data_IF_653886680299
#
_entry.id   IF_653886680299
#
_cell.length_a   1.000
_cell.length_b   1.000
_cell.length_c   1.000
_cell.angle_alpha   90.00
_cell.angle_beta   90.00
_cell.angle_gamma   90.00
#
_symmetry.space_group_name_H-M   'P 1'
#
loop_
_entity.id
_entity.type
_entity.pdbx_description
1 polymer ?
#
# COMPACT_ATOMS: atom_id res chain seq x y z
N UNK A 1 -16.93 -21.51 4.86
CA UNK A 1 -15.47 -21.39 4.63
C UNK A 1 -14.92 -19.71 5.17
N UNK A 2 -13.85 -19.63 5.96
CA UNK A 2 -13.36 -18.73 6.33
C UNK A 2 -12.82 -17.85 5.03
N UNK A 3 -13.65 -16.83 4.35
CA UNK A 3 -12.96 -16.11 3.62
C UNK A 3 -11.40 -15.38 3.94
N UNK A 4 -10.47 -15.24 3.40
CA UNK A 4 -9.79 -14.61 3.18
C UNK A 4 -9.26 -13.22 2.42
N UNK A 5 -9.25 -12.11 2.72
CA UNK A 5 -9.05 -10.77 1.86
C UNK A 5 -7.66 -10.17 1.89
N UNK A 6 -6.91 -10.13 1.00
CA UNK A 6 -6.05 -9.16 0.20
C UNK A 6 -6.28 -7.80 0.95
N UNK A 7 -5.42 -7.39 1.86
CA UNK A 7 -5.03 -6.04 2.16
C UNK A 7 -3.97 -5.21 2.20
N UNK A 8 -4.02 -4.53 0.79
CA UNK A 8 -2.86 -3.36 0.30
C UNK A 8 -2.85 -1.82 1.47
N UNK A 9 -1.52 -1.94 1.75
CA UNK A 9 -1.02 -0.95 3.09
C UNK A 9 -0.40 -0.68 2.40
N UNK A 10 -1.18 0.98 2.20
CA UNK A 10 -0.27 1.97 1.55
C UNK A 10 0.36 3.58 2.62
N UNK A 11 1.45 3.34 2.73
CA UNK A 11 1.99 4.55 4.08
C UNK A 11 3.34 5.07 3.49
N UNK A 12 3.56 6.08 3.97
CA UNK A 12 5.27 6.56 4.00
C UNK A 12 5.86 5.59 4.63
N UNK A 13 7.27 5.33 4.51
CA UNK A 13 8.73 4.42 5.35
C UNK A 13 8.52 4.66 6.41
N UNK A 14 9.21 5.98 6.25
CA UNK A 14 10.82 6.53 6.77
C UNK A 14 10.12 6.94 8.64
N UNK A 15 8.89 7.52 8.58
CA UNK A 15 7.89 7.87 9.64
C UNK A 15 7.07 6.88 10.18
N UNK A 16 6.56 6.40 9.67
CA UNK A 16 5.17 5.17 9.98
C UNK A 16 5.59 4.02 10.00
N UNK A 17 6.80 3.71 10.09
CA UNK A 17 7.44 1.95 9.99
C UNK A 17 6.77 1.19 10.95
N UNK A 18 6.11 1.73 12.25
CA UNK A 18 5.74 1.09 13.25
C UNK A 18 4.60 0.94 13.24
N UNK A 19 4.00 1.98 12.71
CA UNK A 19 2.51 2.11 12.57
C UNK A 19 2.04 0.61 11.50
N UNK A 20 3.13 0.82 10.05
CA UNK A 20 2.45 0.06 9.48
C UNK A 20 2.71 -1.21 9.83
N UNK A 21 4.08 -1.81 10.73
CA UNK A 21 4.20 -2.99 11.25
C UNK A 21 3.24 -3.58 11.83
N UNK A 22 2.64 -2.51 13.06
CA UNK A 22 0.94 -3.19 13.40
C UNK A 22 -0.17 -3.32 12.93
N UNK A 23 -0.48 -2.52 11.47
CA UNK A 23 -1.16 -2.85 10.89
C UNK A 23 -0.87 -3.95 10.23
N UNK A 24 -0.38 -4.56 9.43
CA UNK A 24 0.36 -6.00 8.94
C UNK A 24 0.13 -6.88 9.99
N UNK A 25 0.88 -6.49 11.31
CA UNK A 25 0.35 -8.00 12.00
C UNK A 25 -1.15 -7.89 12.79
N UNK A 26 -1.65 -6.56 12.71
CA UNK A 26 -3.32 -6.87 12.74
C UNK A 26 -4.31 -7.34 11.52
N UNK A 27 -3.77 -7.37 10.40
CA UNK A 27 -4.27 -7.96 9.25
C UNK A 27 -3.75 -9.78 9.12
N UNK A 28 -2.94 -9.89 9.55
CA UNK A 28 -2.32 -11.29 9.72
C UNK A 28 -2.99 -11.83 11.06
N UNK A 29 -3.37 -11.34 12.13
CA UNK A 29 -4.15 -11.97 13.19
C UNK A 29 -5.21 -12.03 12.97
N UNK A 30 -5.97 -11.29 12.28
CA UNK A 30 -7.84 -11.66 11.71
C UNK A 30 -7.30 -12.91 10.79
N UNK A 31 -6.34 -13.07 10.28
CA UNK A 31 -6.02 -14.20 9.26
C UNK A 31 -6.42 -13.98 7.60
N UNK A 32 -6.29 -12.65 7.82
CA UNK A 32 -6.13 -12.00 5.95
C UNK A 32 -4.79 -11.88 5.57
N UNK A 33 -4.41 -10.98 4.38
CA UNK A 33 -3.01 -11.39 3.46
C UNK A 33 -3.19 -10.32 3.31
N UNK A 34 -1.76 -9.62 4.30
CA UNK A 34 -1.09 -8.04 4.20
C UNK A 34 -0.43 -8.22 2.70
N UNK A 35 -0.55 -6.81 2.10
CA UNK A 35 0.00 -6.70 0.88
C UNK A 35 1.04 -5.19 0.91
N UNK A 36 2.39 -5.26 0.99
CA UNK A 36 3.19 -4.29 1.02
C UNK A 36 4.16 -4.19 0.37
N UNK A 37 4.81 -2.93 -0.05
CA UNK A 37 5.60 -2.81 -1.06
C UNK A 37 7.37 -3.01 -0.36
N UNK A 38 7.36 -3.47 0.55
CA UNK A 38 8.45 -4.14 0.94
C UNK A 38 8.92 -5.41 0.21
N UNK A 39 7.84 -6.29 -0.30
CA UNK A 39 7.64 -7.12 -0.87
C UNK A 39 8.27 -6.66 -2.42
N UNK A 40 8.85 -5.89 -3.05
CA UNK A 40 8.87 -5.29 -4.48
C UNK A 40 10.60 -4.79 -4.24
N UNK A 41 11.50 -5.38 -5.00
CA UNK A 41 12.89 -4.77 -5.74
C UNK A 41 12.68 -3.56 -6.08
N UNK A 42 13.26 -2.49 -5.54
CA UNK A 42 13.35 -0.69 -6.41
C UNK A 42 13.84 -1.28 -7.66
N UNK A 43 12.96 -1.18 -8.83
CA UNK A 43 13.12 -0.75 -10.36
C UNK A 43 12.16 -0.06 -10.78
N UNK A 44 13.07 1.09 -11.35
CA UNK A 44 11.71 2.77 -11.47
C UNK A 44 11.05 2.40 -12.59
N UNK A 45 11.11 1.72 -13.38
CA UNK A 45 9.59 1.80 -14.44
C UNK A 45 8.76 0.29 -14.30
N UNK A 46 9.17 -0.37 -13.66
CA UNK A 46 8.32 -1.67 -13.35
C UNK A 46 7.60 -1.30 -11.99
N UNK A 47 7.85 -0.50 -11.22
CA UNK A 47 7.56 -0.74 -9.96
C UNK A 47 6.25 -0.30 -9.93
N UNK A 48 5.86 1.06 -10.43
CA UNK A 48 4.29 1.46 -10.96
C UNK A 48 3.41 0.20 -11.25
N UNK A 49 3.52 -0.12 -12.46
CA UNK A 49 2.70 -1.63 -12.94
C UNK A 49 2.70 -2.39 -12.14
N UNK A 50 3.35 -2.89 -11.42
CA UNK A 50 3.45 -4.03 -10.28
C UNK A 50 2.68 -3.51 -9.12
N UNK A 51 2.67 -2.49 -8.35
CA UNK A 51 1.91 -1.45 -7.23
C UNK A 51 0.23 -1.56 -8.05
N UNK A 52 0.16 -0.86 -9.21
CA UNK A 52 -1.12 -0.87 -9.80
C UNK A 52 -2.16 -2.15 -9.86
N UNK A 53 -1.07 -3.33 -10.32
CA UNK A 53 -1.52 -4.71 -10.43
C UNK A 53 -2.30 -5.45 -9.13
N UNK A 54 -1.56 -4.47 -7.98
CA UNK A 54 -1.37 -5.42 -6.60
C UNK A 54 -2.55 -4.60 -6.32
N UNK A 55 -3.02 -3.54 -6.53
CA UNK A 55 -3.89 -2.52 -5.93
C UNK A 55 -5.47 -3.12 -6.59
N UNK A 56 -5.13 -3.47 -8.16
CA UNK A 56 -6.56 -4.11 -8.88
C UNK A 56 -6.87 -5.65 -8.37
N UNK A 57 -6.14 -6.46 -7.39
CA UNK A 57 -6.00 -7.34 -6.89
C UNK A 57 -6.31 -7.45 -5.22
N UNK A 58 -7.05 -6.40 -5.19
CA UNK A 58 -6.77 -6.48 -3.69
C UNK A 58 -7.76 -6.27 -2.91
N UNK A 59 -8.65 -7.19 -1.80
CA UNK A 59 -10.36 -6.76 -1.56
C UNK A 59 -10.14 -5.54 -0.46
N UNK A 60 -9.36 -4.66 0.16
CA UNK A 60 -9.41 -3.70 0.83
C UNK A 60 -7.58 -3.06 1.18
N UNK A 61 -8.26 -1.42 0.28
CA UNK A 61 -7.24 -0.76 0.38
C UNK A 61 -7.23 0.20 1.61
N UNK A 62 -6.00 0.08 2.43
CA UNK A 62 -5.79 0.94 3.72
C UNK A 62 -4.48 1.86 4.21
N UNK A 63 -4.66 3.43 3.98
CA UNK A 63 -3.87 4.44 3.72
C UNK A 63 -3.59 4.71 5.79
N UNK A 64 -2.25 4.72 5.82
CA UNK A 64 -2.33 5.15 6.93
C UNK A 64 -1.00 6.35 6.84
N UNK A 65 -1.89 7.85 7.05
CA UNK A 65 -1.14 9.16 7.09
C UNK A 65 -0.52 9.19 8.23
N UNK A 66 0.43 10.23 7.97
CA UNK A 66 1.27 11.10 9.26
C UNK A 66 1.30 12.16 8.57
N UNK A 67 2.40 13.06 9.20
CA UNK A 67 2.78 14.47 8.95
C UNK A 67 3.23 14.49 7.59
N UNK A 68 3.84 13.73 7.32
CA UNK A 68 4.87 13.54 5.64
C UNK A 68 4.11 13.38 4.45
N UNK A 69 4.34 14.48 3.74
CA UNK A 69 3.68 13.86 2.15
C UNK A 69 3.69 12.61 1.01
N UNK A 70 5.57 12.40 1.49
CA UNK A 70 5.97 10.92 1.08
C UNK A 70 7.38 11.28 -0.32
N UNK A 71 7.62 10.69 -0.69
CA UNK A 71 8.54 11.22 -1.49
C UNK A 71 7.59 11.36 -3.29
N UNK A 72 7.96 12.06 -3.49
CA UNK A 72 7.21 12.68 -5.16
C UNK A 72 7.67 12.01 -6.26
N UNK A 73 6.79 11.38 -7.24
CA UNK A 73 7.01 10.85 -8.62
C UNK A 73 7.35 12.30 -9.25
N UNK A 74 7.43 11.94 -10.63
CA UNK A 74 7.78 12.77 -12.00
C UNK A 74 6.47 13.68 -12.09
N UNK A 75 5.47 13.43 -11.72
CA UNK A 75 4.06 14.08 -11.64
C UNK A 75 3.79 15.27 -10.39
N UNK A 76 5.11 14.95 -9.76
CA UNK A 76 4.87 16.46 -8.46
C UNK A 76 4.35 15.59 -7.43
N UNK A 77 3.26 14.53 -7.63
CA UNK A 77 2.48 14.12 -6.55
C UNK A 77 3.55 12.70 -5.94
N UNK A 78 3.13 12.35 -4.54
CA UNK A 78 3.34 11.46 -3.47
C UNK A 78 3.42 10.45 -4.01
N UNK A 79 4.24 9.52 -4.15
CA UNK A 79 3.87 7.85 -3.81
C UNK A 79 2.46 7.38 -3.84
N UNK A 80 2.79 7.52 -2.33
CA UNK A 80 1.36 7.33 -1.57
C UNK A 80 -0.06 7.87 -1.67
N UNK A 81 0.02 9.46 -2.63
CA UNK A 81 -1.17 9.72 -3.09
C UNK A 81 -1.38 9.60 -4.40
N UNK A 82 -0.29 9.14 -4.91
CA UNK A 82 -0.29 8.46 -6.48
C UNK A 82 -1.14 7.10 -6.35
N UNK A 83 -0.54 5.48 -5.18
CA UNK A 83 -1.82 4.70 -4.95
C UNK A 83 -2.87 4.87 -4.52
N UNK A 84 -3.67 5.82 -3.31
CA UNK A 84 -4.67 6.29 -3.27
C UNK A 84 -5.44 7.03 -4.18
N UNK A 85 -5.19 7.57 -4.76
CA UNK A 85 -5.78 8.07 -6.22
C UNK A 85 -6.07 6.93 -7.20
N UNK A 86 -5.21 6.06 -7.30
CA UNK A 86 -5.53 4.99 -8.20
C UNK A 86 -6.54 4.24 -7.37
N UNK A 87 -6.17 3.41 -6.47
CA UNK A 87 -6.99 3.05 -5.56
C UNK A 87 -8.58 3.19 -5.50
N UNK A 88 -8.84 4.25 -5.58
CA UNK A 88 -10.00 5.44 -5.32
C UNK A 88 -10.40 5.30 -6.80
N UNK A 89 -9.81 5.18 -7.67
CA UNK A 89 -10.50 5.15 -8.64
C UNK A 89 -11.29 3.76 -9.57
N UNK A 90 -10.95 3.16 -8.78
CA UNK A 90 -11.50 1.53 -9.00
C UNK A 90 -12.83 1.45 -8.26
N UNK A 91 -13.13 1.93 -7.20
CA UNK A 91 -14.17 2.05 -6.53
C UNK A 91 -14.20 1.23 -4.87
#
# INVERSE_FOLDING_TARGET
MNKKYQVFISSTYDDLKEEREQVIKAVLEMGHIPVGMEMFSAGDEEQWKLIARQIEQTDYYVIIVGHRYGSETEDGISYTEKEYDYASSLG
#
